data_IF_969744221837
#
_entry.id   IF_969744221837
#
_cell.length_a   1.000
_cell.length_b   1.000
_cell.length_c   1.000
_cell.angle_alpha   90.00
_cell.angle_beta   90.00
_cell.angle_gamma   90.00
#
_symmetry.space_group_name_H-M   'P 1'
#
loop_
_entity.id
_entity.type
_entity.pdbx_description
1 polymer ?
#
# COMPACT_ATOMS: atom_id res chain seq x y z
N UNK A 1 10.49 -29.67 -39.58
CA UNK A 1 10.93 -29.69 -38.29
C UNK A 1 11.82 -28.70 -38.77
N UNK A 2 11.66 -27.33 -38.21
CA UNK A 2 12.45 -26.33 -38.48
C UNK A 2 12.49 -25.71 -36.97
N UNK A 3 13.45 -25.52 -36.18
CA UNK A 3 13.65 -24.38 -35.53
C UNK A 3 13.06 -23.96 -34.08
N UNK A 4 12.11 -24.29 -34.37
CA UNK A 4 10.60 -23.71 -33.45
C UNK A 4 10.44 -24.23 -32.43
N UNK A 5 10.62 -25.74 -32.52
CA UNK A 5 10.86 -27.01 -31.46
C UNK A 5 11.99 -26.81 -30.27
N UNK A 6 13.05 -25.86 -30.22
CA UNK A 6 14.13 -24.79 -28.93
C UNK A 6 13.67 -23.51 -28.55
N UNK A 7 11.96 -23.28 -28.44
CA UNK A 7 11.84 -21.96 -27.32
C UNK A 7 11.11 -23.05 -26.04
N UNK A 8 11.49 -24.35 -26.06
CA UNK A 8 10.84 -24.48 -24.53
C UNK A 8 12.08 -25.32 -23.51
N UNK A 9 12.48 -24.00 -23.36
CA UNK A 9 14.04 -24.01 -21.91
C UNK A 9 14.35 -22.78 -21.88
N UNK A 10 13.25 -21.42 -20.86
CA UNK A 10 14.13 -20.75 -20.85
C UNK A 10 13.44 -20.33 -19.05
N UNK A 11 14.07 -20.09 -18.24
CA UNK A 11 13.76 -20.00 -17.61
C UNK A 11 13.32 -18.17 -17.43
N UNK A 12 12.17 -17.84 -17.35
CA UNK A 12 10.94 -16.46 -17.91
C UNK A 12 12.31 -15.43 -17.36
N UNK A 13 12.98 -14.49 -17.92
CA UNK A 13 13.74 -13.59 -17.00
C UNK A 13 13.54 -12.61 -16.02
N UNK A 14 13.09 -13.29 -14.91
CA UNK A 14 13.38 -12.67 -13.27
C UNK A 14 14.81 -13.18 -12.62
N UNK A 15 15.02 -11.91 -12.28
CA UNK A 15 16.50 -11.78 -11.36
C UNK A 15 16.51 -13.02 -10.63
N UNK A 16 17.30 -14.13 -10.63
CA UNK A 16 17.61 -15.05 -9.58
C UNK A 16 17.61 -14.21 -8.45
N UNK A 17 17.86 -13.18 -7.69
CA UNK A 17 17.52 -13.05 -6.57
C UNK A 17 16.18 -12.49 -5.81
N UNK A 18 15.30 -12.16 -6.73
CA UNK A 18 14.28 -11.96 -6.68
C UNK A 18 13.18 -13.52 -6.80
N UNK A 19 13.32 -14.18 -7.01
CA UNK A 19 12.79 -15.20 -6.69
C UNK A 19 13.61 -16.13 -5.63
N UNK A 20 14.52 -15.84 -4.97
CA UNK A 20 15.05 -16.14 -3.46
C UNK A 20 14.49 -15.33 -2.47
N UNK A 21 14.11 -13.65 -2.54
CA UNK A 21 13.54 -13.49 -1.82
C UNK A 21 12.05 -12.99 -1.75
N UNK A 22 11.37 -13.62 -3.03
CA UNK A 22 10.31 -13.33 -2.98
C UNK A 22 8.92 -13.70 -2.06
N UNK A 23 9.24 -14.91 -0.76
CA UNK A 23 8.24 -15.52 -0.24
C UNK A 23 8.56 -14.64 0.97
N UNK A 24 9.49 -14.61 1.22
CA UNK A 24 9.82 -13.65 2.92
C UNK A 24 9.48 -12.34 2.93
N UNK A 25 9.60 -11.47 1.14
CA UNK A 25 9.20 -9.90 0.65
C UNK A 25 7.80 -10.04 1.12
N UNK A 26 6.95 -11.13 0.40
CA UNK A 26 5.71 -11.39 0.41
C UNK A 26 5.12 -10.89 2.21
N UNK A 27 5.75 -12.28 2.79
CA UNK A 27 5.19 -12.14 4.08
C UNK A 27 5.57 -10.73 4.70
N UNK A 28 6.70 -9.98 4.17
CA UNK A 28 7.07 -9.12 5.47
C UNK A 28 5.66 -7.64 4.89
N UNK A 29 5.55 -7.16 3.68
CA UNK A 29 4.35 -6.68 3.48
C UNK A 29 3.34 -7.00 3.90
N UNK A 30 3.22 -8.52 4.07
CA UNK A 30 1.24 -8.41 4.68
C UNK A 30 1.99 -8.19 6.14
N UNK A 31 3.01 -8.78 6.93
CA UNK A 31 2.64 -8.22 8.57
C UNK A 31 2.76 -6.56 8.84
N UNK A 32 3.40 -5.94 7.42
CA UNK A 32 3.51 -4.41 8.08
C UNK A 32 2.47 -4.16 7.67
N UNK A 33 1.69 -4.64 6.65
CA UNK A 33 0.15 -4.26 6.26
C UNK A 33 -0.74 -4.26 7.27
N UNK A 34 -0.66 -5.37 7.99
CA UNK A 34 -1.61 -5.53 8.86
C UNK A 34 -0.87 -5.02 10.26
N UNK A 35 -0.23 -4.45 10.53
CA UNK A 35 0.67 -3.68 11.64
C UNK A 35 0.33 -2.14 11.29
N UNK A 36 0.23 -1.50 10.13
CA UNK A 36 -0.26 -0.80 9.85
C UNK A 36 -1.58 -0.10 10.19
N UNK A 37 -2.47 -1.05 9.09
CA UNK A 37 -4.16 -1.29 9.89
C UNK A 37 -3.83 -0.91 11.16
N UNK A 38 -3.44 -2.24 12.14
CA UNK A 38 -3.48 -2.07 13.61
C UNK A 38 -3.14 0.03 14.59
N UNK A 39 -2.16 0.27 14.12
CA UNK A 39 -1.86 1.40 14.51
C UNK A 39 -2.60 2.10 13.80
N UNK A 40 -3.43 2.67 12.97
CA UNK A 40 -4.42 3.32 12.26
C UNK A 40 -6.06 3.27 13.20
N UNK A 41 -6.43 1.33 13.63
CA UNK A 41 -7.53 1.30 14.24
C UNK A 41 -7.08 1.87 15.59
N UNK A 42 -5.89 2.22 15.94
CA UNK A 42 -5.53 2.24 17.24
C UNK A 42 -5.77 4.33 17.13
N UNK A 43 -5.49 4.93 16.11
CA UNK A 43 -5.46 6.38 16.04
C UNK A 43 -6.98 6.73 15.87
N UNK A 44 -7.94 6.04 14.97
CA UNK A 44 -9.03 6.16 14.55
C UNK A 44 -9.72 6.36 16.00
N UNK A 45 -9.27 5.02 17.17
CA UNK A 45 -10.42 5.07 17.92
C UNK A 45 -10.30 6.37 19.19
N UNK A 46 -8.75 6.72 19.09
CA UNK A 46 -8.31 8.27 19.63
C UNK A 46 -9.07 8.91 19.59
N UNK A 47 -8.94 9.37 18.33
CA UNK A 47 -10.01 10.34 17.52
C UNK A 47 -11.26 10.82 17.98
N UNK A 48 -12.19 9.28 17.65
CA UNK A 48 -13.54 9.24 18.39
C UNK A 48 -13.96 9.68 19.57
N UNK A 49 -12.63 9.26 20.10
CA UNK A 49 -12.91 9.63 22.05
C UNK A 49 -12.87 10.76 22.03
N UNK A 50 -12.43 12.03 21.16
CA UNK A 50 -12.38 13.13 21.30
C UNK A 50 -10.23 13.83 21.34
N UNK A 51 -9.92 12.88 21.79
CA UNK A 51 -8.16 12.50 21.25
C UNK A 51 -7.58 12.97 20.19
N UNK A 52 -7.07 13.93 19.62
CA UNK A 52 -6.35 13.80 18.67
C UNK A 52 -4.91 13.84 18.50
N UNK A 53 -4.34 12.24 18.17
CA UNK A 53 -3.28 11.61 18.05
C UNK A 53 -2.49 12.51 17.20
N UNK A 54 -1.15 12.49 17.73
CA UNK A 54 0.51 13.14 17.07
C UNK A 54 -0.28 12.97 15.80
N UNK A 55 0.81 13.95 15.10
CA UNK A 55 1.20 14.06 13.82
C UNK A 55 2.22 12.42 13.48
N UNK A 56 3.42 12.55 14.32
CA UNK A 56 4.04 11.13 14.60
C UNK A 56 3.29 10.05 14.24
N UNK A 57 2.36 9.40 15.15
CA UNK A 57 1.34 8.42 14.67
C UNK A 57 1.05 8.28 13.19
N UNK A 58 1.12 9.12 12.73
CA UNK A 58 0.00 9.18 10.98
C UNK A 58 1.82 8.93 9.94
N UNK A 59 3.02 9.44 10.84
CA UNK A 59 3.99 9.25 9.67
C UNK A 59 4.43 8.04 10.06
N UNK A 60 4.50 7.03 11.31
CA UNK A 60 4.77 6.00 11.55
C UNK A 60 4.08 4.89 10.36
N UNK A 61 2.46 5.58 10.22
CA UNK A 61 1.65 4.41 9.60
C UNK A 61 2.51 5.01 7.75
N UNK A 62 2.98 6.18 7.52
CA UNK A 62 2.83 6.46 6.13
C UNK A 62 4.32 5.72 5.75
N UNK A 63 5.35 5.61 6.75
CA UNK A 63 6.56 4.93 6.31
C UNK A 63 6.23 3.34 6.09
N UNK A 64 5.56 2.48 7.21
CA UNK A 64 5.17 0.89 6.44
C UNK A 64 4.62 1.01 5.69
N UNK A 65 3.49 2.21 5.24
CA UNK A 65 2.93 1.73 3.94
C UNK A 65 3.72 1.99 2.37
N UNK A 66 4.92 3.02 2.80
CA UNK A 66 6.04 3.24 1.75
C UNK A 66 7.00 2.21 1.87
N UNK A 67 7.10 1.54 2.98
CA UNK A 67 8.09 0.33 2.88
C UNK A 67 7.40 -0.85 1.69
N UNK A 68 6.18 -1.17 2.23
CA UNK A 68 5.48 -2.20 1.43
C UNK A 68 5.13 -1.50 0.07
N UNK A 69 5.56 -0.30 -0.75
CA UNK A 69 5.10 0.22 -1.52
C UNK A 69 6.44 0.03 -2.41
N UNK A 70 7.44 -0.09 -1.82
CA UNK A 70 8.70 0.22 -2.39
C UNK A 70 9.11 -1.11 -2.58
N UNK A 71 8.59 -2.43 -1.38
CA UNK A 71 8.87 -3.72 -2.01
C UNK A 71 7.99 -4.49 -2.74
N UNK A 72 6.71 -3.89 -3.68
CA UNK A 72 5.84 -4.19 -4.27
C UNK A 72 6.69 -4.00 -5.50
N UNK A 73 7.48 -2.36 -5.88
CA UNK A 73 8.22 -1.71 -6.72
C UNK A 73 9.18 -2.96 -6.47
N UNK A 74 9.96 -3.68 -5.94
CA UNK A 74 11.32 -4.64 -6.26
C UNK A 74 10.90 -5.75 -6.58
N UNK A 75 9.65 -6.14 -6.01
CA UNK A 75 9.28 -7.86 -7.02
C UNK A 75 8.44 -7.63 -8.13
N UNK A 76 7.64 -6.49 -8.19
CA UNK A 76 6.32 -6.98 -9.36
C UNK A 76 6.53 -5.83 -10.64
N UNK A 77 6.48 -5.73 -11.75
CA UNK A 77 6.49 -5.08 -12.94
C UNK A 77 5.66 -4.38 -12.58
N UNK A 78 5.39 -2.98 -13.01
CA UNK A 78 5.10 -1.81 -12.91
C UNK A 78 3.98 -2.11 -13.96
N UNK A 79 2.69 -1.77 -13.98
CA UNK A 79 1.35 -1.68 -14.76
C UNK A 79 1.59 -0.06 -15.35
N UNK A 80 2.18 -0.29 -16.70
CA UNK A 80 2.05 1.07 -17.56
C UNK A 80 1.09 1.58 -18.32
N UNK A 81 0.26 0.59 -18.62
CA UNK A 81 -1.12 0.90 -19.43
C UNK A 81 -2.53 -0.20 -19.01
N UNK A 82 -3.16 0.26 -17.76
CA UNK A 82 -4.16 -0.56 -17.67
C UNK A 82 -5.10 -0.94 -18.62
N UNK A 83 -5.00 -0.54 -19.87
CA UNK A 83 -6.00 -0.49 -20.50
C UNK A 83 -5.84 -1.42 -21.48
N UNK A 84 -4.14 -1.59 -22.01
CA UNK A 84 -3.66 -2.70 -22.82
C UNK A 84 -2.93 -3.52 -21.93
N UNK A 85 -2.91 -3.54 -20.49
CA UNK A 85 -2.38 -4.58 -19.63
C UNK A 85 -0.68 -4.60 -19.82
N UNK A 86 -0.13 -3.70 -20.92
CA UNK A 86 1.05 -3.54 -20.14
C UNK A 86 2.20 -2.96 -19.27
N UNK A 87 3.28 -3.78 -19.75
CA UNK A 87 3.92 -3.82 -18.11
C UNK A 87 5.56 -3.05 -18.86
N UNK A 88 5.80 -2.35 -17.70
CA UNK A 88 7.24 -2.27 -17.88
C UNK A 88 8.32 -3.83 -18.23
N UNK A 89 9.07 -3.24 -19.12
CA UNK A 89 10.47 -4.78 -19.92
C UNK A 89 11.53 -4.18 -18.22
N UNK A 90 10.97 -4.99 -17.38
CA UNK A 90 11.92 -5.39 -16.00
C UNK A 90 12.22 -7.27 -15.76
N UNK A 91 12.90 -7.23 -15.73
CA UNK A 91 13.44 -8.81 -14.97
C UNK A 91 12.68 -9.13 -13.81
N UNK A 92 11.50 -8.56 -13.68
CA UNK A 92 10.46 -8.99 -12.30
C UNK A 92 9.66 -9.68 -12.67
N UNK A 93 8.72 -10.32 -11.43
CA UNK A 93 7.73 -10.81 -11.78
C UNK A 93 6.33 -10.26 -12.21
N UNK A 94 5.76 -10.78 -13.53
CA UNK A 94 4.64 -10.32 -13.86
C UNK A 94 3.28 -10.42 -12.35
N UNK A 95 2.39 -9.27 -11.86
CA UNK A 95 1.58 -9.70 -11.15
C UNK A 95 0.65 -9.71 -11.61
N UNK A 96 -0.30 -10.54 -10.95
CA UNK A 96 -1.39 -11.16 -11.43
C UNK A 96 -2.80 -10.05 -11.21
N UNK A 97 -4.11 -10.50 -11.23
CA UNK A 97 -5.03 -8.97 -10.81
C UNK A 97 -5.21 -8.83 -9.53
N UNK A 98 -5.16 -9.90 -8.36
CA UNK A 98 -5.30 -9.39 -7.36
C UNK A 98 -3.80 -8.95 -6.43
N UNK A 99 -2.47 -9.34 -6.81
CA UNK A 99 -1.36 -8.75 -7.04
C UNK A 99 -1.47 -7.04 -6.78
N UNK A 100 -1.71 -6.88 -8.53
CA UNK A 100 -2.43 -5.35 -8.75
C UNK A 100 -3.21 -4.60 -7.82
N UNK A 101 -4.26 -5.72 -8.09
CA UNK A 101 -5.32 -4.71 -6.89
C UNK A 101 -4.42 -4.26 -5.48
N UNK A 102 -3.85 -5.44 -4.68
CA UNK A 102 -3.46 -4.87 -3.71
C UNK A 102 -2.35 -3.61 -3.30
N UNK A 103 -1.73 -3.79 -4.80
CA UNK A 103 -0.53 -2.94 -5.10
C UNK A 103 -1.49 -1.43 -4.81
N UNK A 104 -2.65 -1.42 -5.89
CA UNK A 104 -3.17 -0.19 -5.73
C UNK A 104 -3.75 0.42 -4.53
N UNK A 105 -4.56 -0.39 -4.33
CA UNK A 105 -4.98 -0.35 -2.20
C UNK A 105 -3.57 0.32 -1.57
N UNK A 106 -2.87 -0.34 -1.46
CA UNK A 106 -1.47 0.46 -0.60
C UNK A 106 -1.31 1.74 -1.38
N UNK A 107 -0.98 1.81 -2.89
CA UNK A 107 -0.30 3.15 -2.99
C UNK A 107 -1.69 4.47 -2.77
N UNK A 108 -3.17 4.26 -2.74
CA UNK A 108 -4.23 4.66 -2.02
C UNK A 108 -4.13 5.10 -0.74
N UNK A 109 -3.80 4.18 0.16
CA UNK A 109 -3.54 4.70 1.17
C UNK A 109 -2.16 5.41 1.71
N UNK A 110 -1.54 5.39 1.38
CA UNK A 110 -0.20 5.86 1.02
C UNK A 110 -0.29 6.80 0.97
N UNK A 111 -0.46 7.21 0.03
CA UNK A 111 -1.08 8.76 -0.55
C UNK A 111 -2.41 9.43 0.42
N UNK A 112 -3.32 8.74 0.85
CA UNK A 112 -4.38 9.87 2.14
C UNK A 112 -3.96 9.65 3.78
N UNK A 113 -3.26 8.17 4.07
CA UNK A 113 -2.20 8.32 5.01
C UNK A 113 -1.39 9.70 4.85
N UNK A 114 -0.44 10.27 4.36
CA UNK A 114 0.68 11.56 3.76
C UNK A 114 -0.40 12.25 3.49
N UNK A 115 -1.38 12.61 3.26
CA UNK A 115 -2.57 13.84 2.68
C UNK A 115 -2.96 14.00 4.39
N UNK A 116 -3.34 13.04 4.77
CA UNK A 116 -3.77 13.54 6.47
C UNK A 116 -2.89 13.73 7.34
N UNK A 117 -1.62 12.99 7.11
CA UNK A 117 0.00 13.41 8.33
C UNK A 117 0.17 15.21 7.94
N UNK A 118 -0.34 15.65 7.14
CA UNK A 118 0.23 16.78 5.86
C UNK A 118 -0.90 17.53 6.79
N UNK A 119 -2.06 17.33 7.05
CA UNK A 119 -2.90 18.11 7.58
C UNK A 119 -3.07 18.95 8.96
N UNK A 120 -2.45 17.36 9.87
CA UNK A 120 -1.70 17.19 10.83
C UNK A 120 -0.86 18.22 11.76
N UNK A 121 -0.01 17.99 10.95
CA UNK A 121 1.34 19.01 10.32
C UNK A 121 0.77 20.22 10.56
N UNK A 122 -0.36 20.63 9.84
CA UNK A 122 -0.29 22.05 9.62
C UNK A 122 -1.17 22.46 11.37
N UNK A 123 -2.07 21.61 11.01
CA UNK A 123 -2.70 22.01 12.70
C UNK A 123 -2.13 21.94 14.16
N UNK A 124 -0.41 21.09 13.88
CA UNK A 124 0.41 21.67 14.81
C UNK A 124 0.58 22.35 15.13
N UNK A 125 1.70 23.08 13.75
CA UNK A 125 3.00 24.10 13.94
C UNK A 125 2.25 25.44 13.45
N UNK A 126 1.15 25.06 12.80
CA UNK A 126 0.90 26.51 11.70
C UNK A 126 -0.68 27.36 12.00
N UNK A 127 -1.29 26.29 12.35
CA UNK A 127 -2.79 27.06 12.69
C UNK A 127 -2.97 27.05 13.91
N UNK A 128 -3.36 28.33 14.70
CA UNK A 128 -4.20 28.93 15.75
C UNK A 128 -5.56 28.43 15.91
N UNK A 129 -5.99 28.39 16.87
CA UNK A 129 -7.40 28.39 17.02
C UNK A 129 -8.71 29.13 16.11
N UNK A 130 -8.84 28.81 14.91
CA UNK A 130 -9.08 29.93 14.17
C UNK A 130 -10.39 28.74 13.13
N UNK A 131 -10.94 30.09 12.27
CA UNK A 131 -11.91 29.16 11.13
C UNK A 131 -11.16 28.31 10.42
N UNK A 132 -9.69 28.36 10.20
CA UNK A 132 -8.56 27.55 9.17
C UNK A 132 -8.57 26.25 9.96
N UNK A 133 -8.51 26.74 11.34
CA UNK A 133 -8.16 25.13 12.66
C UNK A 133 -9.30 24.17 11.94
N UNK A 134 -10.79 24.65 12.09
CA UNK A 134 -11.80 23.87 11.70
C UNK A 134 -12.15 23.41 11.02
N UNK A 135 -12.09 24.29 10.24
CA UNK A 135 -12.04 23.49 8.29
C UNK A 135 -10.33 22.12 7.90
N UNK A 136 -9.76 22.64 8.54
CA UNK A 136 -8.47 21.71 8.47
C UNK A 136 -8.99 20.20 9.51
N UNK A 137 -9.72 20.35 10.59
CA UNK A 137 -10.15 19.56 11.35
C UNK A 137 -11.22 18.23 10.92
N UNK A 138 -11.97 19.28 9.59
CA UNK A 138 -13.01 18.44 9.48
C UNK A 138 -12.28 17.55 7.97
N UNK A 139 -11.05 18.16 7.27
CA UNK A 139 -10.57 17.96 6.15
C UNK A 139 -9.87 16.36 6.58
N UNK A 140 -9.42 16.58 7.54
CA UNK A 140 -8.80 15.37 8.51
C UNK A 140 -9.52 14.60 8.50
N UNK A 141 -11.22 14.58 9.15
CA UNK A 141 -12.07 13.27 9.61
C UNK A 141 -12.26 13.04 8.23
N UNK A 142 -12.49 13.31 7.07
CA UNK A 142 -13.15 12.95 5.94
C UNK A 142 -11.73 12.28 5.58
N UNK A 143 -10.74 12.24 5.52
CA UNK A 143 -9.48 11.79 5.07
C UNK A 143 -9.08 10.29 5.81
N UNK A 144 -9.66 10.48 7.30
CA UNK A 144 -9.87 9.54 7.74
C UNK A 144 -10.48 9.04 8.11
N UNK A 145 -11.94 9.37 7.77
CA UNK A 145 -13.22 8.13 6.99
C UNK A 145 -12.80 6.79 6.21
N UNK A 146 -11.71 7.92 4.63
CA UNK A 146 -11.81 7.10 3.67
C UNK A 146 -10.33 6.39 3.78
N UNK A 147 -9.14 6.52 4.65
CA UNK A 147 -8.55 5.57 5.04
C UNK A 147 -9.08 4.17 5.17
N UNK A 148 -9.82 4.09 6.93
CA UNK A 148 -10.90 3.30 7.14
C UNK A 148 -11.34 2.18 6.31
N UNK A 149 -12.15 2.96 5.12
CA UNK A 149 -12.84 2.09 4.34
C UNK A 149 -11.26 1.74 2.99
N UNK A 150 -10.48 2.03 3.22
CA UNK A 150 -9.40 1.45 1.96
C UNK A 150 -8.76 0.43 2.72
N UNK A 151 -8.22 0.72 4.19
CA UNK A 151 -8.27 -0.22 4.53
C UNK A 151 -9.07 -1.92 4.89
N UNK A 152 -10.18 -1.73 4.90
CA UNK A 152 -11.22 -2.42 5.07
C UNK A 152 -11.08 -3.16 3.68
N UNK A 153 -10.90 -2.22 2.92
CA UNK A 153 -11.39 -2.83 0.93
C UNK A 153 -9.59 -3.62 0.83
N UNK A 154 -8.79 -3.35 1.29
CA UNK A 154 -7.37 -3.91 1.55
C UNK A 154 -6.98 -5.18 2.02
N UNK A 155 -7.89 -5.09 3.15
CA UNK A 155 -8.34 -7.10 4.08
C UNK A 155 -9.27 -7.91 3.47
N UNK A 156 -10.12 -7.67 2.55
CA UNK A 156 -11.09 -8.12 1.69
C UNK A 156 -9.72 -8.65 0.48
N UNK A 157 -9.29 -8.26 -0.29
CA UNK A 157 -8.16 -8.42 -0.95
C UNK A 157 -7.01 -9.02 -0.89
N UNK A 158 -6.52 -8.84 0.50
CA UNK A 158 -5.71 -9.74 1.06
C UNK A 158 -6.41 -11.05 1.28
N UNK A 159 -7.67 -11.22 2.11
CA UNK A 159 -7.69 -12.52 2.42
C UNK A 159 -8.12 -13.49 1.01
N UNK A 160 -8.47 -12.47 -0.26
CA UNK A 160 -8.75 -13.19 -1.35
C UNK A 160 -7.34 -13.53 -1.76
N UNK A 161 -5.71 -13.04 -1.76
CA UNK A 161 -4.47 -13.50 -2.35
C UNK A 161 -4.43 -14.46 -1.36
N UNK A 162 -4.46 -14.72 -0.09
CA UNK A 162 -4.25 -15.69 0.67
C UNK A 162 -4.78 -17.23 0.60
N UNK A 163 -5.64 -17.00 0.19
CA UNK A 163 -6.57 -18.39 -0.52
C UNK A 163 -5.79 -18.36 -1.87
N UNK A 164 -5.87 -17.92 -2.63
CA UNK A 164 -5.04 -17.85 -4.31
C UNK A 164 -4.10 -18.55 -3.61
N UNK A 165 -3.27 -18.19 -2.93
CA UNK A 165 -1.52 -18.83 -2.57
C UNK A 165 -1.64 -20.24 -1.96
N UNK A 166 -2.58 -20.65 -1.34
CA UNK A 166 -3.24 -21.81 -0.74
C UNK A 166 -3.34 -22.98 -2.06
N UNK A 167 -3.76 -22.65 -2.72
CA UNK A 167 -4.50 -23.44 -3.76
C UNK A 167 -3.56 -24.01 -4.76
#
# INVERSE_FOLDING_TARGET
MTEEETEMSKSDGVKPYLVRIKDWKIKNMVMLYLEARGRFKEFNRMLRKGNFPSFERLREISEMLFEIKEDHHLLFKRLLDPQKHRFEKADKFTPNHLEIEFMNNIGLLFHKVTVARELKYVMEHYVEQSETFQRTKENLKVNIARIDELFDEGIEILTALISEYRN
#
